data_IF_370716309002
#
_entry.id   IF_370716309002
#
_cell.length_a   1.000
_cell.length_b   1.000
_cell.length_c   1.000
_cell.angle_alpha   90.00
_cell.angle_beta   90.00
_cell.angle_gamma   90.00
#
_symmetry.space_group_name_H-M   'P 1'
#
loop_
_entity.id
_entity.type
_entity.pdbx_description
1 polymer ?
#
# COMPACT_ATOMS: atom_id res chain seq x y z
N UNK A 1 3.95 8.16 -11.35
CA UNK A 1 4.49 6.79 -11.04
C UNK A 1 4.50 6.01 -11.84
N UNK A 2 5.81 4.65 -11.65
CA UNK A 2 6.07 3.77 -12.88
C UNK A 2 4.77 3.36 -13.17
N UNK A 3 3.21 3.28 -12.16
CA UNK A 3 2.22 2.14 -12.98
C UNK A 3 1.22 3.55 -13.35
N UNK A 4 0.46 4.44 -12.46
CA UNK A 4 -0.51 5.13 -12.82
C UNK A 4 0.22 5.93 -14.41
N UNK A 5 1.61 6.47 -14.19
CA UNK A 5 1.82 8.11 -15.00
C UNK A 5 1.64 9.28 -14.46
N UNK A 6 0.83 9.60 -13.70
CA UNK A 6 0.13 10.60 -13.58
C UNK A 6 0.29 11.21 -12.28
N UNK A 7 0.65 10.12 -11.28
CA UNK A 7 1.25 10.99 -9.74
C UNK A 7 2.19 11.38 -10.12
N UNK A 8 3.06 11.79 -8.55
CA UNK A 8 4.82 11.42 -8.16
C UNK A 8 4.86 10.29 -8.00
N UNK A 9 6.66 9.65 -8.87
CA UNK A 9 6.68 8.34 -8.26
C UNK A 9 6.90 8.45 -6.74
N UNK A 10 6.42 7.96 -5.69
CA UNK A 10 6.81 7.41 -4.54
C UNK A 10 6.22 5.71 -3.98
N UNK A 11 7.09 5.32 -3.44
CA UNK A 11 6.49 3.78 -2.98
C UNK A 11 5.21 3.94 -2.02
N UNK A 12 5.11 5.37 -1.55
CA UNK A 12 3.85 5.30 -0.48
C UNK A 12 2.90 5.40 -1.40
N UNK A 13 2.57 6.25 -2.55
CA UNK A 13 1.87 6.40 -3.53
C UNK A 13 1.25 4.72 -4.06
N UNK A 14 2.19 4.12 -4.50
CA UNK A 14 2.06 2.52 -4.54
C UNK A 14 1.56 1.78 -3.94
N UNK A 15 2.03 1.60 -2.41
CA UNK A 15 1.35 0.84 -1.56
C UNK A 15 0.08 1.51 -1.37
N UNK A 16 -0.50 2.70 -0.75
CA UNK A 16 -1.41 3.38 -0.16
C UNK A 16 -2.54 3.26 -1.26
N UNK A 17 -2.28 4.04 -2.70
CA UNK A 17 -3.54 4.57 -3.18
C UNK A 17 -3.31 3.98 -4.67
N UNK A 18 -2.37 3.62 -5.47
CA UNK A 18 -2.34 3.48 -7.02
C UNK A 18 -2.87 2.39 -7.22
N UNK A 19 -3.86 2.21 -7.79
CA UNK A 19 -4.86 1.60 -8.66
C UNK A 19 -4.73 0.42 -10.08
N UNK A 20 -3.46 1.48 -10.41
CA UNK A 20 -2.87 1.40 -11.74
C UNK A 20 -2.42 -0.20 -12.16
N UNK A 21 -1.76 -0.77 -10.88
CA UNK A 21 -1.54 -2.26 -11.00
C UNK A 21 -2.04 -3.04 -10.52
N UNK A 22 -2.68 -4.32 -11.24
CA UNK A 22 -3.44 -5.00 -10.79
C UNK A 22 -3.09 -6.25 -9.60
N UNK A 23 -1.59 -6.15 -9.76
CA UNK A 23 -0.81 -6.93 -8.92
C UNK A 23 -0.84 -6.00 -7.42
N UNK A 24 -0.50 -5.03 -7.67
CA UNK A 24 -0.12 -4.43 -6.63
C UNK A 24 -1.82 -4.06 -5.75
N UNK A 25 -2.84 -4.22 -6.56
CA UNK A 25 -4.17 -4.22 -5.71
C UNK A 25 -4.92 -5.09 -5.18
N UNK A 26 -4.05 -6.40 -6.06
CA UNK A 26 -4.45 -7.69 -5.51
C UNK A 26 -3.52 -7.79 -4.18
N UNK A 27 -2.30 -7.46 -4.10
CA UNK A 27 -1.58 -7.59 -2.62
C UNK A 27 -2.73 -6.50 -1.57
N UNK A 28 -3.01 -5.15 -2.02
CA UNK A 28 -3.25 -4.54 -0.75
C UNK A 28 -5.04 -5.11 -0.18
N UNK A 29 -5.92 -5.45 -1.80
CA UNK A 29 -7.03 -6.27 -1.43
C UNK A 29 -6.66 -7.23 -0.42
N UNK A 30 -5.78 -8.21 -0.48
CA UNK A 30 -5.07 -9.38 0.07
C UNK A 30 -4.91 -9.19 1.61
N UNK A 31 -3.63 -7.82 1.99
CA UNK A 31 -3.06 -7.29 3.16
C UNK A 31 -4.54 -6.81 4.10
N UNK A 32 -5.85 -5.82 3.15
CA UNK A 32 -6.97 -5.35 4.22
C UNK A 32 -7.70 -6.68 4.60
N UNK A 33 -7.77 -7.64 3.64
CA UNK A 33 -8.80 -8.35 3.85
C UNK A 33 -7.97 -9.42 4.98
N UNK A 34 -6.73 -9.48 5.69
CA UNK A 34 -5.75 -10.12 6.73
C UNK A 34 -5.75 -9.26 7.72
N UNK A 35 -5.94 -7.74 7.53
CA UNK A 35 -5.29 -6.67 9.02
C UNK A 35 -6.74 -6.66 9.44
N UNK A 36 -7.86 -6.67 8.57
CA UNK A 36 -9.59 -6.38 9.00
C UNK A 36 -10.68 -7.58 9.89
N UNK A 37 -9.24 -8.82 9.68
CA UNK A 37 -9.78 -10.06 10.00
C UNK A 37 -9.28 -9.85 11.63
N UNK A 38 -7.75 -9.49 11.60
CA UNK A 38 -6.73 -9.69 12.70
C UNK A 38 -7.15 -8.86 13.71
N UNK A 39 -7.74 -7.40 12.86
CA UNK A 39 -7.78 -5.98 14.02
C UNK A 39 -9.21 -5.37 13.56
N UNK A 40 -10.48 -5.43 13.72
CA UNK A 40 -11.36 -5.05 13.14
C UNK A 40 -12.02 -3.43 13.04
N UNK A 41 -11.12 -3.28 14.09
CA UNK A 41 -11.32 -1.66 14.46
C UNK A 41 -10.87 -0.77 13.58
N UNK A 42 -9.75 -1.26 12.80
CA UNK A 42 -8.68 -0.46 11.68
C UNK A 42 -9.90 -0.47 10.42
N UNK A 43 -10.48 -1.20 10.42
CA UNK A 43 -11.57 -1.19 9.27
C UNK A 43 -12.41 0.35 9.08
N UNK A 44 -13.00 0.36 10.41
CA UNK A 44 -13.86 1.87 10.81
C UNK A 44 -12.56 2.99 10.32
N UNK A 45 -11.44 3.06 11.00
CA UNK A 45 -10.32 4.01 11.00
C UNK A 45 -9.43 3.90 9.67
N UNK A 46 -10.19 3.19 8.60
CA UNK A 46 -9.69 3.68 7.01
C UNK A 46 -10.74 4.67 6.64
N UNK A 47 -11.44 4.24 7.00
CA UNK A 47 -12.96 5.56 6.72
C UNK A 47 -12.66 6.98 6.87
N UNK A 48 -11.81 7.58 8.09
CA UNK A 48 -11.89 8.05 8.43
C UNK A 48 -10.44 9.32 8.44
N UNK A 49 -9.36 8.21 7.92
CA UNK A 49 -8.06 8.46 8.31
C UNK A 49 -7.62 9.23 6.81
N UNK A 50 -6.79 9.98 6.63
CA UNK A 50 -6.02 10.02 5.62
C UNK A 50 -4.74 8.78 5.60
N UNK A 51 -4.85 8.28 4.28
CA UNK A 51 -3.88 7.21 4.02
C UNK A 51 -2.62 7.07 4.43
N UNK A 52 -2.03 8.11 4.93
CA UNK A 52 -0.34 8.15 5.48
C UNK A 52 -0.56 8.36 7.47
N UNK A 53 -2.14 8.90 7.65
CA UNK A 53 -2.42 8.26 8.98
C UNK A 53 -2.98 7.04 9.37
N UNK A 54 -3.91 6.46 8.53
CA UNK A 54 -4.10 5.52 8.31
C UNK A 54 -2.81 4.07 8.50
N UNK A 55 -1.67 4.62 7.68
CA UNK A 55 -0.67 3.42 7.47
C UNK A 55 0.05 3.54 8.93
N UNK A 56 0.12 5.06 9.35
CA UNK A 56 0.98 5.04 10.70
C UNK A 56 0.22 4.43 11.98
N UNK A 57 -1.46 3.98 11.94
CA UNK A 57 -2.07 3.45 12.91
C UNK A 57 -1.75 1.84 12.81
N UNK A 58 -1.38 1.36 11.54
CA UNK A 58 -1.08 -0.12 11.56
C UNK A 58 -0.02 -0.76 11.97
N UNK A 59 1.14 0.38 11.89
CA UNK A 59 2.65 0.17 12.40
C UNK A 59 2.76 0.13 13.55
N UNK A 60 1.98 0.99 14.34
CA UNK A 60 2.18 1.46 16.27
C UNK A 60 1.35 -0.09 16.76
N UNK A 61 0.23 -0.84 16.41
CA UNK A 61 0.26 -1.82 16.81
C UNK A 61 1.24 -3.58 16.52
N UNK A 62 1.62 -3.65 17.84
CA UNK A 62 2.66 -4.70 17.69
C UNK A 62 2.25 -6.17 16.83
N UNK A 63 0.60 -6.86 17.18
CA UNK A 63 0.07 -7.39 16.28
C UNK A 63 0.28 -7.15 14.52
N UNK A 64 -0.36 -5.93 14.25
CA UNK A 64 -0.27 -5.87 12.65
C UNK A 64 1.18 -5.12 11.87
N UNK A 65 2.40 -4.92 12.77
CA UNK A 65 3.37 -4.50 11.89
C UNK A 65 4.55 -5.42 11.28
N UNK A 66 4.00 -7.10 11.61
CA UNK A 66 5.09 -8.13 10.84
C UNK A 66 3.91 -8.45 9.80
N UNK A 67 2.74 -7.43 9.72
CA UNK A 67 1.72 -8.29 8.37
C UNK A 67 1.69 -6.70 7.45
N UNK A 68 2.13 -5.67 7.98
CA UNK A 68 2.42 -4.61 7.60
C UNK A 68 3.66 -4.62 6.81
N UNK A 69 4.75 -5.36 7.47
CA UNK A 69 6.37 -5.02 6.75
C UNK A 69 6.37 -5.96 5.46
N UNK A 70 5.78 -7.50 5.80
CA UNK A 70 5.68 -7.83 4.55
C UNK A 70 4.60 -7.76 3.55
N UNK A 71 3.35 -6.75 4.00
CA UNK A 71 2.70 -6.16 2.70
C UNK A 71 3.52 -5.06 2.04
N UNK A 72 4.43 -4.41 2.77
CA UNK A 72 5.30 -3.25 2.21
C UNK A 72 6.58 -4.06 1.16
N UNK A 73 6.99 -4.62 1.68
CA UNK A 73 8.09 -5.60 1.02
C UNK A 73 7.51 -6.26 -0.81
N UNK A 74 5.96 -7.25 -0.39
CA UNK A 74 5.74 -7.55 -1.55
C UNK A 74 5.39 -6.48 -2.52
N UNK A 75 5.01 -5.29 -2.21
CA UNK A 75 4.54 -4.21 -3.23
C UNK A 75 5.93 -3.83 -3.41
N UNK A 76 6.95 -3.33 -2.92
CA UNK A 76 8.20 -2.90 -3.31
C UNK A 76 8.81 -3.95 -4.34
N UNK A 77 9.12 -5.22 -4.18
CA UNK A 77 9.39 -6.07 -5.29
C UNK A 77 8.65 -5.77 -6.66
N UNK A 78 6.63 -6.06 -6.80
CA UNK A 78 6.90 -5.60 -7.94
C UNK A 78 6.57 -3.88 -8.35
N UNK A 79 6.84 -3.18 -7.44
CA UNK A 79 7.66 -1.53 -7.66
C UNK A 79 8.97 -1.67 -8.04
N UNK A 80 10.08 -2.28 -7.82
CA UNK A 80 11.19 -2.10 -8.32
C UNK A 80 11.60 -3.01 -9.08
N UNK A 81 11.04 -3.91 -9.92
CA UNK A 81 11.57 -4.72 -10.90
C UNK A 81 10.31 -3.95 -12.33
N UNK A 82 9.15 -3.14 -12.28
CA UNK A 82 8.90 -2.39 -12.83
C UNK A 82 9.77 -1.18 -13.40
N UNK A 83 10.00 -0.94 -14.73
CA UNK A 83 10.54 0.18 -15.22
C UNK A 83 10.16 1.51 -14.75
N UNK A 84 11.43 2.55 -14.45
CA UNK A 84 10.72 3.98 -13.73
C UNK A 84 10.49 4.59 -15.09
N UNK A 85 9.05 5.24 -15.02
CA UNK A 85 8.51 5.94 -16.06
C UNK A 85 9.32 7.06 -16.36
N UNK A 86 10.04 7.20 -17.60
CA UNK A 86 10.53 8.89 -17.90
C UNK A 86 9.97 8.82 -18.84
N UNK A 87 9.30 10.62 -18.80
CA UNK A 87 8.92 11.32 -20.12
C UNK A 87 9.96 11.94 -20.87
N UNK A 88 10.01 11.00 -22.45
CA UNK A 88 10.87 11.85 -23.21
C UNK A 88 10.88 13.23 -22.87
N UNK A 89 11.35 13.89 -22.90
CA UNK A 89 12.30 15.30 -22.94
C UNK A 89 12.23 15.71 -24.70
#
# INVERSE_FOLDING_TARGET
CRFCKIEVETPEHALLTCDASPEVVSLRTAFFGKLFIDVPTLRVLMEILEPSEFFKTMIYERSTIALVAKFAYEVLEVFYTTPVFRSAV
#
